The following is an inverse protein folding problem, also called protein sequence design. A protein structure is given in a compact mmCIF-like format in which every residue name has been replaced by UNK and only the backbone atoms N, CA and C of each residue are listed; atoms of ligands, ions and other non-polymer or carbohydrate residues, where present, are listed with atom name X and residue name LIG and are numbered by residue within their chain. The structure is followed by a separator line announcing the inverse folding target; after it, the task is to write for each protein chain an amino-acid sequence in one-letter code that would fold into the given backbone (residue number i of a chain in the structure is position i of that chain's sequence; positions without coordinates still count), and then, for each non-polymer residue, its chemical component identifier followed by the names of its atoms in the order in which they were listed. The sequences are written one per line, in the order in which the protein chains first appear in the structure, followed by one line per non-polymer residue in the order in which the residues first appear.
data_IF_992924751153
#
_entry.id   IF_992924751153
#
_cell.length_a   1.000
_cell.length_b   1.000
_cell.length_c   1.000
_cell.angle_alpha   90.00
_cell.angle_beta   90.00
_cell.angle_gamma   90.00
#
_symmetry.space_group_name_H-M   'P 1'
#
loop_
_entity.id
_entity.type
_entity.pdbx_description
1 polymer ?
#
# COMPACT_ATOMS: atom_id res chain seq x y z
N UNK A 1 45.28 -22.95 23.87
CA UNK A 1 43.23 -22.69 24.15
C UNK A 1 43.03 -21.21 23.71
N UNK A 2 41.96 -20.61 23.26
CA UNK A 2 41.98 -18.97 22.85
C UNK A 2 41.13 -19.23 24.63
N UNK A 3 41.88 -17.70 24.71
CA UNK A 3 40.92 -17.32 26.27
C UNK A 3 39.81 -16.96 26.22
N UNK A 4 38.83 -17.34 27.28
CA UNK A 4 37.74 -17.03 27.75
C UNK A 4 36.96 -15.69 27.15
N UNK A 5 37.76 -14.77 26.75
CA UNK A 5 37.23 -13.33 26.88
C UNK A 5 37.27 -13.35 25.20
N UNK A 6 38.31 -13.80 24.32
CA UNK A 6 38.57 -13.69 22.86
C UNK A 6 37.21 -14.60 22.17
N UNK A 7 36.93 -15.82 22.78
CA UNK A 7 35.97 -16.62 22.10
C UNK A 7 34.44 -15.76 22.29
N UNK A 8 34.05 -15.22 23.35
CA UNK A 8 33.01 -13.83 23.56
C UNK A 8 32.94 -13.15 22.42
N UNK A 9 34.37 -12.08 22.90
CA UNK A 9 34.46 -11.35 21.82
C UNK A 9 33.64 -11.70 20.07
N UNK A 10 34.38 -13.09 19.84
CA UNK A 10 34.09 -13.16 18.27
C UNK A 10 32.48 -14.21 18.15
N UNK A 11 31.48 -14.35 19.26
CA UNK A 11 30.58 -14.64 19.37
C UNK A 11 29.85 -13.18 18.88
N UNK A 12 30.24 -12.22 20.23
CA UNK A 12 29.19 -11.00 19.72
C UNK A 12 29.66 -10.30 18.26
N UNK A 13 30.86 -10.41 18.62
CA UNK A 13 31.00 -9.39 16.63
C UNK A 13 30.04 -10.40 15.54
N UNK A 14 29.91 -11.52 15.80
CA UNK A 14 28.82 -12.71 14.64
C UNK A 14 27.42 -12.31 14.94
N UNK A 15 26.88 -11.93 16.19
CA UNK A 15 25.81 -10.97 16.63
C UNK A 15 25.14 -9.87 15.88
N UNK A 16 26.07 -9.31 16.07
CA UNK A 16 25.90 -7.98 15.37
C UNK A 16 25.97 -8.48 13.88
N UNK A 17 26.55 -8.55 13.47
CA UNK A 17 26.97 -8.78 11.44
C UNK A 17 25.52 -9.58 11.63
N UNK A 18 24.76 -10.28 12.71
CA UNK A 18 23.87 -10.90 11.85
C UNK A 18 23.13 -9.79 11.80
N UNK A 19 22.88 -9.13 13.35
CA UNK A 19 21.70 -7.77 13.42
C UNK A 19 21.56 -6.89 12.31
N UNK A 20 22.54 -6.45 11.97
CA UNK A 20 23.10 -5.65 10.70
C UNK A 20 21.99 -6.39 9.58
N UNK A 21 22.59 -7.50 9.05
CA UNK A 21 22.17 -8.43 8.29
C UNK A 21 20.89 -8.29 8.45
N UNK A 22 20.17 -8.57 9.69
CA UNK A 22 18.63 -8.08 9.52
C UNK A 22 17.92 -7.08 9.45
N UNK A 23 18.45 -5.80 9.75
CA UNK A 23 18.18 -4.39 9.56
C UNK A 23 18.32 -4.00 8.07
N UNK A 24 19.33 -4.73 7.73
CA UNK A 24 19.30 -4.48 5.95
C UNK A 24 18.15 -4.69 5.51
N UNK A 25 17.93 -5.90 5.51
CA UNK A 25 16.79 -6.59 4.97
C UNK A 25 15.51 -6.17 5.57
N UNK A 26 15.12 -5.60 6.77
CA UNK A 26 13.61 -5.09 7.19
C UNK A 26 13.66 -3.85 6.32
N UNK A 27 14.64 -3.00 6.31
CA UNK A 27 14.66 -1.57 5.45
C UNK A 27 14.63 -2.08 3.80
N UNK A 28 14.95 -2.65 3.30
CA UNK A 28 14.13 -3.09 1.75
C UNK A 28 13.08 -4.06 1.75
N UNK A 29 12.98 -4.32 3.07
CA UNK A 29 10.94 -4.85 3.07
C UNK A 29 10.19 -3.67 3.58
N UNK A 30 10.50 -3.05 3.97
CA UNK A 30 9.57 -1.64 4.42
C UNK A 30 9.34 -0.36 3.09
N UNK A 31 10.93 -0.51 2.30
CA UNK A 31 10.79 0.38 1.10
C UNK A 31 9.60 -0.27 0.23
N UNK A 32 9.65 -1.82 -0.45
CA UNK A 32 8.87 -2.62 -0.78
C UNK A 32 7.86 -2.36 -0.19
N UNK A 33 7.71 -2.51 0.91
CA UNK A 33 5.48 -2.35 1.65
C UNK A 33 4.87 -1.03 1.01
N UNK A 34 6.06 -0.11 0.93
CA UNK A 34 5.76 1.67 0.91
C UNK A 34 5.37 1.68 -0.63
N UNK A 35 6.00 1.08 -1.28
CA UNK A 35 5.84 0.95 -2.61
C UNK A 35 4.78 0.26 -3.65
N UNK A 36 4.11 -0.74 -2.78
CA UNK A 36 3.39 -1.58 -2.93
C UNK A 36 1.77 -0.72 -2.37
N UNK A 37 2.22 -0.25 -1.47
CA UNK A 37 0.84 0.47 -0.63
C UNK A 37 0.77 1.84 -2.03
N UNK A 38 1.42 2.81 -2.24
CA UNK A 38 1.35 3.63 -3.02
C UNK A 38 0.48 3.49 -4.47
N UNK A 39 0.97 1.92 -4.97
CA UNK A 39 0.21 1.60 -6.36
C UNK A 39 -1.15 0.78 -5.87
N UNK A 40 -1.45 1.03 -4.91
CA UNK A 40 -2.98 0.39 -4.68
C UNK A 40 -3.38 1.69 -4.35
N UNK A 41 -3.14 2.73 -3.87
CA UNK A 41 -3.85 3.97 -3.73
C UNK A 41 -3.92 4.59 -4.71
N UNK A 42 -2.93 4.65 -6.02
CA UNK A 42 -3.32 5.38 -7.13
C UNK A 42 -3.78 4.72 -7.88
N UNK A 43 -4.15 3.25 -8.00
CA UNK A 43 -5.11 2.07 -8.72
C UNK A 43 -6.56 2.67 -8.27
N UNK A 44 -6.57 2.65 -6.67
CA UNK A 44 -7.98 3.07 -6.39
C UNK A 44 -8.38 4.82 -6.67
N UNK A 45 -7.44 5.46 -6.76
CA UNK A 45 -8.40 6.94 -7.37
C UNK A 45 -8.23 6.77 -8.58
N UNK A 46 -7.54 6.43 -9.17
CA UNK A 46 -7.59 5.87 -11.23
C UNK A 46 -9.13 5.40 -11.34
N UNK A 47 -9.57 4.05 -10.26
CA UNK A 47 -10.74 3.70 -10.45
C UNK A 47 -11.93 4.38 -9.72
N UNK A 48 -11.65 5.37 -9.13
CA UNK A 48 -12.69 5.98 -8.64
C UNK A 48 -12.76 7.35 -9.53
N UNK A 49 -11.98 8.50 -9.96
CA UNK A 49 -12.11 8.58 -11.54
C UNK A 49 -12.74 8.43 -12.55
N UNK A 50 -12.76 7.01 -12.87
CA UNK A 50 -13.28 6.19 -13.92
C UNK A 50 -14.76 6.29 -13.43
N UNK A 51 -15.13 5.70 -12.44
CA UNK A 51 -16.20 5.44 -11.98
C UNK A 51 -17.05 6.70 -11.84
N UNK A 52 -16.82 7.75 -11.34
CA UNK A 52 -17.15 9.04 -11.41
C UNK A 52 -17.62 9.51 -13.08
N UNK A 53 -16.56 9.42 -13.84
CA UNK A 53 -17.08 9.47 -15.64
C UNK A 53 -17.80 8.56 -16.03
N UNK A 54 -18.39 7.28 -15.66
CA UNK A 54 -19.38 6.51 -16.19
C UNK A 54 -20.08 6.95 -15.73
N UNK A 55 -20.65 7.32 -14.01
CA UNK A 55 -21.77 7.64 -13.44
C UNK A 55 -22.31 9.26 -13.75
N UNK A 56 -21.41 10.03 -14.48
CA UNK A 56 -21.26 11.47 -15.48
C UNK A 56 -21.89 10.96 -16.74
N UNK A 57 -21.47 10.18 -17.28
CA UNK A 57 -21.98 9.51 -18.99
C UNK A 57 -23.38 8.67 -18.64
N UNK A 58 -23.81 8.12 -17.36
CA UNK A 58 -25.31 7.50 -17.18
C UNK A 58 -26.01 8.48 -16.50
N UNK A 59 -25.91 9.44 -15.74
CA UNK A 59 -26.67 10.75 -16.17
C UNK A 59 -26.86 11.66 -17.34
N UNK A 60 -26.01 11.88 -17.80
CA UNK A 60 -25.79 12.59 -19.16
C UNK A 60 -26.92 11.89 -20.25
N UNK A 61 -26.75 10.46 -20.23
CA UNK A 61 -27.43 9.82 -21.46
C UNK A 61 -29.22 9.50 -21.11
N UNK A 62 -28.69 9.26 -19.64
CA UNK A 62 -30.10 8.52 -18.71
C UNK A 62 -31.20 9.73 -18.00
N UNK A 63 -30.46 11.28 -17.82
CA UNK A 63 -31.24 11.87 -16.27
C UNK A 63 -31.55 10.80 -15.38
N UNK A 64 -30.73 9.74 -14.87
CA UNK A 64 -30.61 8.84 -14.02
C UNK A 64 -29.52 9.27 -13.00
N UNK A 65 -29.97 9.88 -11.80
CA UNK A 65 -29.02 9.93 -10.72
C UNK A 65 -29.08 8.55 -9.92
N UNK A 66 -28.28 8.32 -9.10
CA UNK A 66 -28.03 7.14 -8.17
C UNK A 66 -27.61 7.96 -6.55
N UNK A 67 -28.90 7.23 -5.73
CA UNK A 67 -29.22 7.57 -4.66
C UNK A 67 -29.29 6.65 -3.65
N UNK A 68 -28.47 6.06 -2.59
CA UNK A 68 -28.61 5.24 -1.40
C UNK A 68 -28.30 3.97 -2.39
N UNK A 69 -27.68 3.73 -3.37
CA UNK A 69 -27.39 2.85 -4.34
C UNK A 69 -28.58 2.43 -5.33
N UNK A 70 -29.72 3.23 -5.45
CA UNK A 70 -30.18 3.17 -6.37
C UNK A 70 -30.25 4.20 -7.30
N UNK A 71 -31.02 3.64 -8.45
CA UNK A 71 -30.94 4.36 -9.78
C UNK A 71 -32.62 5.16 -9.63
N UNK A 72 -32.61 6.53 -9.78
CA UNK A 72 -33.87 7.38 -9.57
C UNK A 72 -33.86 8.10 -11.07
N UNK A 73 -34.99 8.15 -11.39
CA UNK A 73 -35.06 9.64 -12.68
C UNK A 73 -35.30 10.80 -12.04
N UNK A 74 -34.37 11.90 -12.56
CA UNK A 74 -34.56 13.32 -12.26
C UNK A 74 -36.07 13.85 -12.73
N UNK A 75 -36.99 13.73 -11.58
CA UNK A 75 -38.46 14.45 -12.16
C UNK A 75 -38.32 15.55 -12.49
N UNK A 76 -38.08 16.42 -13.29
CA UNK A 76 -38.49 17.39 -13.54
C UNK A 76 -39.55 18.64 -12.88
N UNK A 77 -39.05 19.23 -12.00
CA UNK A 77 -40.32 19.98 -11.54
C UNK A 77 -40.92 21.18 -12.04
#
# INVERSE_FOLDING_TARGET
MKKWPEARIVVTKREVENYEKQNERLELEYIDLVRRAREIVERIAENNVNRRKDLEGIYENTKLLRINGEWVKEEEA
#
